data_IF_407269948811
#
_entry.id   IF_407269948811
#
_cell.length_a   1.000
_cell.length_b   1.000
_cell.length_c   1.000
_cell.angle_alpha   90.00
_cell.angle_beta   90.00
_cell.angle_gamma   90.00
#
_symmetry.space_group_name_H-M   'P 1'
#
loop_
_entity.id
_entity.type
_entity.pdbx_description
1 polymer ?
#
# COMPACT_ATOMS: atom_id res chain seq x y z
N UNK A 1 -7.69 16.75 12.21
CA UNK A 1 -8.62 16.68 10.76
C UNK A 1 -8.27 15.17 10.02
N UNK A 2 -9.20 14.97 9.48
CA UNK A 2 -9.22 13.88 8.16
C UNK A 2 -8.42 13.95 6.83
N UNK A 3 -7.81 13.18 6.63
CA UNK A 3 -6.55 13.06 5.87
C UNK A 3 -6.88 13.42 4.18
N UNK A 4 -8.38 13.03 3.77
CA UNK A 4 -8.58 13.82 2.81
C UNK A 4 -8.83 14.83 2.77
N UNK A 5 -9.40 15.87 3.63
CA UNK A 5 -9.55 17.09 3.68
C UNK A 5 -8.73 17.82 3.77
N UNK A 6 -7.27 17.50 4.69
CA UNK A 6 -6.18 18.23 4.10
C UNK A 6 -5.81 18.57 2.54
N UNK A 7 -5.51 17.33 2.24
CA UNK A 7 -5.48 17.06 1.16
C UNK A 7 -6.21 18.61 -0.02
N UNK A 8 -7.20 18.40 0.48
CA UNK A 8 -7.99 19.39 -1.40
C UNK A 8 -7.46 20.85 -0.65
N UNK A 9 -7.45 20.99 0.71
CA UNK A 9 -6.76 22.29 1.25
C UNK A 9 -5.14 22.22 0.62
N UNK A 10 -4.22 21.42 0.51
CA UNK A 10 -3.50 21.69 -0.16
C UNK A 10 -3.30 22.23 -1.72
N UNK A 11 -4.51 20.94 -2.34
CA UNK A 11 -4.52 21.69 -3.90
C UNK A 11 -5.39 23.12 -3.89
N UNK A 12 -6.21 23.02 -2.82
CA UNK A 12 -6.85 25.56 -2.86
C UNK A 12 -5.31 26.18 -2.77
N UNK A 13 -4.47 25.89 -1.69
CA UNK A 13 -3.44 26.81 -1.45
C UNK A 13 -2.44 26.69 -2.64
N UNK A 14 -2.40 25.60 -3.17
CA UNK A 14 -0.94 25.62 -4.34
C UNK A 14 -2.09 26.02 -5.62
N UNK A 15 -3.22 26.22 -5.82
CA UNK A 15 -4.29 27.07 -6.76
C UNK A 15 -4.21 28.23 -6.79
N UNK A 16 -3.94 28.79 -5.70
CA UNK A 16 -3.83 30.08 -4.92
C UNK A 16 -2.19 30.70 -5.26
N UNK A 17 -1.20 29.77 -5.61
CA UNK A 17 0.05 30.09 -5.40
C UNK A 17 0.82 29.72 -4.21
N UNK A 18 0.43 30.15 -3.19
CA UNK A 18 0.82 30.12 -1.67
C UNK A 18 2.21 29.20 -1.86
N UNK A 19 3.11 29.65 -0.91
CA UNK A 19 4.47 28.49 -0.73
C UNK A 19 4.63 27.37 -0.08
N UNK A 20 5.46 26.90 -0.12
CA UNK A 20 5.35 25.02 1.29
C UNK A 20 5.13 25.54 2.44
N UNK A 21 5.67 26.43 2.33
CA UNK A 21 6.27 27.27 4.38
C UNK A 21 4.52 27.76 4.57
N UNK A 22 4.57 28.70 3.49
CA UNK A 22 2.76 29.22 4.14
C UNK A 22 1.72 28.44 3.93
N UNK A 23 1.78 27.30 3.34
CA UNK A 23 0.95 26.71 3.43
C UNK A 23 0.60 25.95 4.24
N UNK A 24 1.87 25.49 5.41
CA UNK A 24 2.09 24.44 6.10
C UNK A 24 1.71 25.25 7.35
N UNK A 25 2.32 26.67 7.71
CA UNK A 25 1.89 27.55 8.84
C UNK A 25 0.73 28.09 8.97
N UNK A 26 -0.77 28.32 7.73
CA UNK A 26 -1.73 28.24 7.67
C UNK A 26 -2.37 27.28 8.24
N UNK A 27 -1.84 25.98 7.71
CA UNK A 27 -3.08 24.79 7.97
C UNK A 27 -2.97 24.41 9.29
N UNK A 28 -1.78 24.69 10.49
CA UNK A 28 -1.14 24.30 11.47
C UNK A 28 -1.71 25.74 12.38
N UNK A 29 -2.11 26.97 11.88
CA UNK A 29 -2.62 28.30 12.62
C UNK A 29 -4.12 27.64 12.79
N UNK A 30 -4.62 27.62 11.93
CA UNK A 30 -5.88 27.13 11.71
C UNK A 30 -6.59 25.47 12.44
N UNK A 31 -5.69 24.20 12.22
CA UNK A 31 -6.33 23.14 12.40
C UNK A 31 -5.26 22.78 13.95
N UNK A 32 -4.50 23.07 14.32
CA UNK A 32 -3.34 22.95 15.38
C UNK A 32 -1.78 22.31 14.90
N UNK A 33 -1.11 22.67 15.98
CA UNK A 33 0.08 22.39 15.48
C UNK A 33 0.55 20.62 15.45
N UNK A 34 1.20 20.37 14.40
CA UNK A 34 1.28 18.85 13.93
C UNK A 34 0.11 18.61 12.98
N UNK A 35 -1.01 19.19 12.11
CA UNK A 35 -1.52 19.15 11.22
C UNK A 35 -1.26 18.70 9.85
N UNK A 36 -0.06 19.50 9.88
CA UNK A 36 0.46 18.90 8.67
C UNK A 36 2.03 19.62 9.02
N UNK A 37 3.05 19.05 8.07
CA UNK A 37 4.56 19.18 7.67
C UNK A 37 4.73 19.77 6.68
N UNK A 38 5.90 20.81 6.09
CA UNK A 38 6.34 21.49 5.44
C UNK A 38 6.60 20.14 4.08
N UNK A 39 7.32 18.86 4.57
CA UNK A 39 7.71 17.79 3.90
C UNK A 39 6.43 17.41 2.93
N UNK A 40 5.52 16.91 3.95
CA UNK A 40 3.97 16.86 3.86
C UNK A 40 3.53 17.68 2.44
N UNK A 41 3.77 19.17 2.72
CA UNK A 41 2.87 19.86 1.27
C UNK A 41 3.70 19.82 0.28
N UNK A 42 5.66 19.86 0.48
CA UNK A 42 6.40 19.64 -0.58
C UNK A 42 6.01 18.27 -1.44
N UNK A 43 5.81 17.23 -0.71
CA UNK A 43 5.05 16.14 -1.74
C UNK A 43 4.32 16.68 -2.83
N UNK A 44 2.96 17.02 -1.63
CA UNK A 44 1.55 17.38 -2.84
C UNK A 44 1.69 18.48 -3.86
N UNK A 45 2.91 19.35 -3.41
CA UNK A 45 3.13 20.19 -4.24
C UNK A 45 3.64 20.14 -5.44
N UNK A 46 4.57 19.12 -4.97
CA UNK A 46 5.35 18.05 -6.64
C UNK A 46 4.49 17.71 -7.53
N UNK A 47 3.40 17.10 -6.81
CA UNK A 47 2.75 16.10 -7.66
C UNK A 47 2.03 16.72 -8.40
N UNK A 48 1.43 18.11 -7.98
CA UNK A 48 0.19 19.10 -8.20
C UNK A 48 1.13 19.63 -9.31
N UNK A 49 2.11 20.46 -9.67
CA UNK A 49 2.98 20.60 -10.37
C UNK A 49 3.08 19.57 -12.01
N UNK A 50 3.36 18.35 -11.45
CA UNK A 50 3.33 17.11 -12.14
C UNK A 50 2.22 16.51 -12.96
N UNK A 51 0.94 17.83 -12.90
CA UNK A 51 -0.19 17.44 -12.93
C UNK A 51 -0.88 16.74 -12.35
N UNK A 52 -0.41 16.23 -11.37
CA UNK A 52 -1.53 15.06 -10.23
C UNK A 52 -1.95 15.29 -9.46
N UNK A 53 -3.43 15.69 -9.55
CA UNK A 53 -4.81 16.22 -8.35
C UNK A 53 -4.82 14.93 -7.90
N UNK A 54 -4.91 13.62 -7.83
CA UNK A 54 -5.39 12.70 -7.30
C UNK A 54 -5.25 12.71 -5.82
N UNK A 55 -6.52 13.11 -5.23
CA UNK A 55 -6.72 13.51 -3.64
C UNK A 55 -6.58 11.77 -2.91
N UNK A 56 -6.82 10.97 -3.73
CA UNK A 56 -7.20 9.63 -3.01
C UNK A 56 -5.91 9.12 -2.73
N UNK A 57 -5.55 8.32 -1.83
CA UNK A 57 -4.76 7.47 -1.64
C UNK A 57 -4.83 6.03 -2.82
N UNK A 58 -3.77 6.28 -3.58
CA UNK A 58 -3.41 5.12 -4.81
C UNK A 58 -3.81 4.03 -3.93
N UNK A 59 -4.16 2.85 -4.66
CA UNK A 59 -4.08 1.44 -3.88
C UNK A 59 -2.49 0.78 -3.75
N UNK A 60 -2.05 1.12 -2.16
CA UNK A 60 -0.80 0.41 -2.20
C UNK A 60 -1.02 -1.06 -2.40
N UNK A 61 -0.50 -1.22 -3.62
CA UNK A 61 0.18 -2.59 -4.52
C UNK A 61 0.79 -2.98 -3.19
N UNK A 62 0.08 -4.49 -2.77
CA UNK A 62 1.23 -5.55 -1.92
C UNK A 62 2.28 -5.52 -2.92
N UNK A 63 3.52 -5.35 -2.15
CA UNK A 63 4.46 -6.03 -2.79
C UNK A 63 4.54 -7.61 -3.25
N UNK A 64 4.77 -7.48 -4.69
CA UNK A 64 4.74 -8.91 -5.83
C UNK A 64 5.09 -9.94 -4.73
N UNK A 65 4.72 -10.97 -4.62
CA UNK A 65 4.78 -12.18 -3.70
C UNK A 65 5.94 -12.88 -4.33
N UNK A 66 6.93 -13.63 -4.25
CA UNK A 66 7.95 -14.28 -4.75
C UNK A 66 6.90 -16.05 -5.70
N UNK A 67 6.02 -16.38 -4.71
CA UNK A 67 5.14 -17.49 -4.70
C UNK A 67 4.58 -17.46 -6.54
N UNK A 68 4.15 -18.15 -7.35
CA UNK A 68 3.62 -18.20 -8.06
C UNK A 68 2.53 -19.38 -7.87
N UNK A 69 1.25 -18.95 -7.63
CA UNK A 69 -0.22 -19.91 -7.67
C UNK A 69 -0.09 -21.04 -8.50
N UNK A 70 0.53 -20.77 -9.71
CA UNK A 70 0.11 -22.03 -10.70
C UNK A 70 1.63 -23.05 -10.89
N UNK A 71 2.53 -22.62 -9.94
CA UNK A 71 3.66 -23.53 -9.94
C UNK A 71 3.14 -24.12 -8.22
N UNK A 72 3.00 -23.84 -7.50
CA UNK A 72 2.16 -24.05 -6.03
C UNK A 72 1.02 -25.10 -6.05
N UNK A 73 0.23 -24.72 -6.90
CA UNK A 73 -0.97 -26.05 -7.16
C UNK A 73 -0.19 -26.81 -7.78
N UNK A 74 0.31 -26.96 -8.92
CA UNK A 74 1.55 -28.13 -9.44
C UNK A 74 2.28 -29.08 -8.66
N UNK A 75 2.73 -28.30 -7.85
CA UNK A 75 3.75 -29.11 -6.80
C UNK A 75 2.79 -29.78 -6.14
N UNK A 76 1.60 -29.18 -5.09
CA UNK A 76 0.26 -29.98 -4.26
C UNK A 76 -0.36 -30.66 -4.84
N UNK A 77 -0.55 -30.74 -5.89
CA UNK A 77 -1.51 -31.79 -7.13
C UNK A 77 -0.91 -32.83 -7.23
N UNK A 78 0.93 -32.93 -7.38
CA UNK A 78 1.63 -34.08 -7.77
C UNK A 78 2.45 -34.44 -6.48
N UNK A 79 1.91 -34.09 -4.92
CA UNK A 79 2.07 -34.99 -3.33
C UNK A 79 1.73 -34.06 -2.90
N UNK A 80 0.04 -34.51 -2.55
CA UNK A 80 -0.80 -33.60 -1.70
C UNK A 80 -0.35 -33.67 -0.22
N UNK A 81 0.81 -34.53 0.05
CA UNK A 81 1.06 -35.27 1.47
C UNK A 81 2.21 -34.50 2.08
N UNK A 82 2.25 -33.22 1.23
CA UNK A 82 3.95 -32.44 1.15
C UNK A 82 3.29 -31.71 2.74
N UNK A 83 3.67 -31.24 3.38
CA UNK A 83 3.60 -30.34 4.74
C UNK A 83 3.80 -28.66 4.23
N UNK A 84 3.00 -27.98 4.82
CA UNK A 84 3.45 -26.19 4.29
C UNK A 84 4.75 -26.28 4.52
N UNK A 85 5.28 -26.82 5.60
CA UNK A 85 6.88 -26.35 6.08
C UNK A 85 8.05 -27.11 5.23
N UNK A 86 7.94 -28.12 4.23
CA UNK A 86 8.53 -28.79 3.11
C UNK A 86 8.63 -27.90 1.93
N UNK A 87 7.12 -27.26 1.37
CA UNK A 87 6.77 -25.95 1.00
C UNK A 87 7.39 -24.86 0.70
N UNK A 88 7.16 -24.64 1.62
CA UNK A 88 8.37 -23.27 2.33
C UNK A 88 9.84 -23.73 2.27
N UNK A 89 10.08 -24.65 2.60
CA UNK A 89 11.46 -24.72 1.82
C UNK A 89 11.92 -24.79 0.15
N UNK A 90 10.58 -25.41 -0.46
CA UNK A 90 10.75 -25.38 -1.91
C UNK A 90 11.07 -24.02 -2.48
N UNK A 91 9.49 -23.44 -1.80
CA UNK A 91 9.53 -21.71 -2.74
C UNK A 91 10.59 -20.48 -2.20
N UNK A 92 11.09 -21.44 -1.37
CA UNK A 92 12.42 -20.50 -0.61
C UNK A 92 11.61 -19.45 0.24
N UNK A 93 10.53 -19.24 0.70
CA UNK A 93 9.18 -18.08 1.48
C UNK A 93 9.02 -18.66 3.03
N UNK A 94 8.44 -17.88 4.00
CA UNK A 94 8.36 -18.04 5.06
C UNK A 94 7.45 -19.51 4.83
N UNK A 95 6.37 -20.08 5.92
CA UNK A 95 5.58 -20.69 5.99
C UNK A 95 4.21 -20.37 5.81
N UNK A 96 4.34 -18.84 6.89
CA UNK A 96 3.04 -17.74 6.67
C UNK A 96 2.50 -17.24 4.84
N UNK A 97 3.87 -17.39 3.93
CA UNK A 97 3.29 -17.06 2.81
C UNK A 97 2.95 -18.26 2.02
N UNK A 98 3.21 -19.51 2.29
CA UNK A 98 2.69 -20.55 1.68
C UNK A 98 1.16 -20.87 1.99
N UNK A 99 1.14 -20.43 3.34
CA UNK A 99 -0.23 -20.46 3.81
C UNK A 99 -1.05 -19.34 3.43
N UNK A 100 -0.72 -18.36 3.09
CA UNK A 100 -1.82 -16.96 2.47
C UNK A 100 -1.79 -17.66 0.94
N UNK A 101 -1.20 -18.37 0.14
CA UNK A 101 -0.94 -18.90 -1.16
C UNK A 101 -1.63 -20.37 -1.69
N UNK A 102 -1.56 -21.22 -0.41
CA UNK A 102 -2.44 -22.48 -0.58
C UNK A 102 -4.04 -21.97 -0.18
N UNK A 103 -4.53 -21.11 0.76
CA UNK A 103 -5.89 -20.50 1.01
C UNK A 103 -6.37 -19.54 -0.55
N UNK A 104 -5.68 -18.86 -1.24
CA UNK A 104 -5.82 -18.25 -2.74
C UNK A 104 -6.00 -19.27 -3.50
N UNK A 105 -5.37 -20.46 -3.83
CA UNK A 105 -5.62 -21.45 -5.20
C UNK A 105 -6.55 -22.66 -4.47
N UNK A 106 -7.58 -22.31 -3.27
CA UNK A 106 -8.68 -23.27 -3.06
C UNK A 106 -8.50 -24.43 -1.70
N UNK A 107 -7.23 -24.53 -1.53
CA UNK A 107 -6.58 -25.26 -0.57
C UNK A 107 -7.23 -25.72 0.84
N UNK A 108 -8.22 -25.48 1.08
CA UNK A 108 -9.00 -26.07 2.56
C UNK A 108 -10.00 -26.69 2.01
N UNK A 109 -10.42 -27.35 1.11
CA UNK A 109 -11.91 -27.88 1.12
C UNK A 109 -11.40 -29.36 0.43
N UNK A 110 -10.56 -29.37 -0.56
CA UNK A 110 -9.86 -30.72 -0.63
C UNK A 110 -8.99 -31.93 -0.09
N UNK A 111 -8.87 -31.19 0.99
CA UNK A 111 -7.42 -31.71 1.97
C UNK A 111 -7.83 -32.32 3.39
N UNK A 112 -9.43 -33.21 3.17
CA UNK A 112 -10.10 -33.46 4.61
C UNK A 112 -10.60 -35.19 3.86
#
# INVERSE_FOLDING_TARGET
MEKSKIRVIYEYEFRRGTTVSETARNINAVFGEGSTTKATVGNWFKNFRDGDFSLANEPRGRPKTKVDNDHLRAVVESDPSQSTRELASIFNVSILTILVHLAAIGGLDDLV
#
